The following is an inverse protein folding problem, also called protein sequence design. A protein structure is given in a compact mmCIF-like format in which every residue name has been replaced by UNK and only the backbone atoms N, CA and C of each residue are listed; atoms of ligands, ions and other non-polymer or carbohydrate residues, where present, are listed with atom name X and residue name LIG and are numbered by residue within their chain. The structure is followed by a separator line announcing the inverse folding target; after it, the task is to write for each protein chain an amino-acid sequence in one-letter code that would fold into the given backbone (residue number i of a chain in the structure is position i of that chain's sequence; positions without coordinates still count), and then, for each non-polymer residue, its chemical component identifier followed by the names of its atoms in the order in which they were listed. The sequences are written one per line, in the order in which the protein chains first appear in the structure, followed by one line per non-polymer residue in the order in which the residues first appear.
data_IF_813892397421
#
_entry.id   IF_813892397421
#
_cell.length_a   1.000
_cell.length_b   1.000
_cell.length_c   1.000
_cell.angle_alpha   90.00
_cell.angle_beta   90.00
_cell.angle_gamma   90.00
#
_symmetry.space_group_name_H-M   'P 1'
#
loop_
_entity.id
_entity.type
_entity.pdbx_description
1 polymer ?
#
# COMPACT_ATOMS: atom_id res chain seq x y z
N UNK A 1 -15.03 -11.93 -16.52
CA UNK A 1 -13.83 -11.09 -16.31
C UNK A 1 -14.43 -9.50 -16.72
N UNK A 2 -14.95 -8.45 -15.76
CA UNK A 2 -14.53 -6.99 -16.41
C UNK A 2 -13.95 -6.68 -17.23
N UNK A 3 -14.68 -5.81 -18.41
CA UNK A 3 -13.63 -5.32 -19.55
C UNK A 3 -12.85 -4.09 -18.43
N UNK A 4 -11.72 -4.05 -20.05
CA UNK A 4 -10.94 -2.65 -19.14
C UNK A 4 -11.84 -1.26 -18.57
N UNK A 5 -12.94 -1.01 -19.97
CA UNK A 5 -13.62 0.38 -20.17
C UNK A 5 -14.80 0.25 -19.31
N UNK A 6 -15.14 -0.90 -18.80
CA UNK A 6 -16.23 -1.39 -17.47
C UNK A 6 -15.50 -1.19 -16.41
N UNK A 7 -14.49 -1.35 -16.11
CA UNK A 7 -13.66 -0.96 -14.69
C UNK A 7 -13.25 0.32 -14.65
N UNK A 8 -12.93 1.04 -16.26
CA UNK A 8 -11.97 2.47 -15.66
C UNK A 8 -13.68 3.51 -15.33
N UNK A 9 -14.33 2.87 -16.46
CA UNK A 9 -15.93 3.63 -15.82
C UNK A 9 -16.44 3.58 -14.39
N UNK A 10 -16.14 2.57 -13.54
CA UNK A 10 -16.35 2.18 -12.32
C UNK A 10 -15.58 3.10 -11.48
N UNK A 11 -14.15 2.78 -11.94
CA UNK A 11 -13.16 3.89 -10.97
C UNK A 11 -13.54 5.46 -11.11
N UNK A 12 -13.87 5.52 -12.55
CA UNK A 12 -14.34 7.23 -12.65
C UNK A 12 -15.72 7.79 -12.05
N UNK A 13 -16.63 7.10 -12.01
CA UNK A 13 -17.82 7.90 -11.87
C UNK A 13 -18.50 6.79 -10.38
N UNK A 14 -17.90 5.35 -9.76
CA UNK A 14 -18.24 4.97 -9.07
C UNK A 14 -18.15 5.26 -7.65
N UNK A 15 -18.00 4.89 -6.42
CA UNK A 15 -17.59 5.10 -5.17
C UNK A 15 -16.14 5.21 -5.41
N UNK A 16 -16.11 6.65 -4.35
CA UNK A 16 -14.38 6.78 -4.21
C UNK A 16 -13.54 6.01 -3.70
N UNK A 17 -14.22 4.84 -3.24
CA UNK A 17 -13.86 3.63 -2.19
C UNK A 17 -13.36 2.27 -3.83
N UNK A 18 -13.80 2.03 -4.43
CA UNK A 18 -13.57 1.62 -5.48
C UNK A 18 -12.19 0.83 -5.44
N UNK A 19 -11.73 1.63 -6.45
CA UNK A 19 -10.21 1.26 -6.41
C UNK A 19 -9.62 0.45 -5.57
N UNK A 20 -9.61 1.34 -4.60
CA UNK A 20 -8.97 1.01 -3.38
C UNK A 20 -9.16 -0.49 -2.73
N UNK A 21 -10.67 -1.22 -2.53
CA UNK A 21 -11.09 -1.95 -1.94
C UNK A 21 -10.69 -3.16 -3.49
N UNK A 22 -10.85 -2.66 -4.55
CA UNK A 22 -10.44 -3.51 -5.64
C UNK A 22 -8.97 -4.22 -5.56
N UNK A 23 -7.73 -3.14 -5.57
CA UNK A 23 -6.55 -3.27 -5.01
C UNK A 23 -6.28 -4.28 -3.72
N UNK A 24 -7.08 -4.15 -3.17
CA UNK A 24 -7.09 -5.02 -1.56
C UNK A 24 -7.66 -6.26 -1.92
N UNK A 25 -8.78 -6.61 -2.14
CA UNK A 25 -9.26 -7.71 -2.71
C UNK A 25 -8.29 -8.45 -3.63
N UNK A 26 -7.99 -8.13 -4.78
CA UNK A 26 -6.99 -8.34 -5.65
C UNK A 26 -5.89 -9.25 -4.81
N UNK A 27 -5.29 -8.18 -3.21
CA UNK A 27 -4.37 -8.49 -2.83
C UNK A 27 -4.57 -10.09 -1.78
N UNK A 28 -5.69 -9.71 -1.45
CA UNK A 28 -6.37 -10.92 -0.47
C UNK A 28 -6.56 -11.69 -1.18
N UNK A 29 -6.73 -12.04 -2.75
CA UNK A 29 -7.11 -13.60 -3.42
C UNK A 29 -6.07 -14.29 -4.60
N UNK A 30 -4.76 -13.31 -4.53
CA UNK A 30 -4.10 -13.80 -5.73
C UNK A 30 -2.96 -13.82 -4.85
N UNK A 31 -2.01 -12.28 -4.31
CA UNK A 31 -1.11 -12.32 -3.66
C UNK A 31 -1.21 -12.93 -2.24
N UNK A 32 -1.64 -12.82 -1.37
CA UNK A 32 -2.00 -12.98 -0.03
C UNK A 32 -1.67 -14.73 0.38
N UNK A 33 -2.34 -15.71 -0.69
CA UNK A 33 -2.30 -16.56 -0.73
C UNK A 33 -0.62 -17.52 -1.01
N UNK A 34 -0.05 -16.78 -1.79
CA UNK A 34 1.41 -17.12 -2.22
C UNK A 34 2.62 -16.55 -0.74
N UNK A 35 2.00 -15.54 -0.18
CA UNK A 35 2.96 -14.66 0.60
C UNK A 35 2.61 -16.32 1.44
N UNK A 36 1.53 -17.03 2.20
CA UNK A 36 1.24 -17.57 2.88
C UNK A 36 2.13 -18.90 2.94
N UNK A 37 1.94 -19.33 1.06
CA UNK A 37 3.02 -20.17 1.16
C UNK A 37 4.19 -20.43 1.20
N UNK A 38 5.07 -19.28 0.72
CA UNK A 38 6.27 -18.45 1.62
C UNK A 38 6.56 -19.22 2.97
N UNK A 39 5.53 -18.72 3.86
CA UNK A 39 5.82 -19.09 5.24
C UNK A 39 5.74 -20.46 5.08
N UNK A 40 4.45 -21.00 5.03
CA UNK A 40 4.70 -22.24 5.28
C UNK A 40 6.07 -23.23 4.50
N UNK A 41 6.79 -22.59 3.86
CA UNK A 41 7.95 -23.25 3.28
C UNK A 41 9.11 -22.74 3.77
N UNK A 42 8.92 -22.07 4.49
CA UNK A 42 10.31 -20.90 5.43
C UNK A 42 11.66 -19.99 4.76
N UNK A 43 10.66 -19.70 3.49
CA UNK A 43 10.82 -19.09 2.67
C UNK A 43 11.09 -17.68 3.05
N UNK A 44 11.49 -17.14 3.89
CA UNK A 44 11.90 -15.56 4.53
C UNK A 44 11.60 -14.71 4.06
N UNK A 45 13.20 -14.89 3.07
CA UNK A 45 13.83 -13.34 2.14
C UNK A 45 12.40 -13.37 1.15
N UNK A 46 11.69 -14.77 0.39
CA UNK A 46 10.62 -14.33 -0.59
C UNK A 46 9.68 -13.62 0.15
N UNK A 47 8.92 -13.84 1.57
CA UNK A 47 8.32 -13.29 2.44
C UNK A 47 8.54 -11.47 2.23
N UNK A 48 9.71 -11.41 2.35
CA UNK A 48 9.79 -10.28 2.93
C UNK A 48 9.99 -9.12 1.49
N UNK A 49 10.23 -9.98 1.25
CA UNK A 49 10.49 -9.27 -0.48
C UNK A 49 8.50 -9.10 -1.21
N UNK A 50 7.80 -9.92 -1.05
CA UNK A 50 6.66 -10.07 -1.18
C UNK A 50 5.79 -8.85 -0.19
N UNK A 51 5.87 -9.48 0.73
CA UNK A 51 5.37 -7.89 2.04
C UNK A 51 5.56 -6.82 1.72
N UNK A 52 7.42 -6.49 1.32
CA UNK A 52 7.27 -5.26 0.73
C UNK A 52 6.45 -4.92 -0.06
N UNK A 53 6.57 -5.34 -1.10
CA UNK A 53 6.09 -4.77 -2.26
C UNK A 53 4.53 -4.50 -2.04
N UNK A 54 3.76 -5.74 -1.42
CA UNK A 54 2.66 -5.13 -0.85
C UNK A 54 2.66 -3.89 -0.06
N UNK A 55 3.11 -4.16 0.85
CA UNK A 55 3.67 -2.52 1.63
C UNK A 55 3.54 -0.87 0.83
N UNK A 56 4.75 -1.04 0.00
CA UNK A 56 4.86 0.30 -0.94
C UNK A 56 3.89 0.22 -2.15
N UNK A 57 2.99 -0.81 -2.35
CA UNK A 57 1.88 -0.57 -3.16
C UNK A 57 0.68 0.25 -2.82
N UNK A 58 0.09 -0.17 -1.60
CA UNK A 58 -1.14 0.09 -0.63
C UNK A 58 -0.29 1.43 -0.32
N UNK A 59 0.39 1.75 0.55
CA UNK A 59 1.08 2.81 0.92
C UNK A 59 1.31 3.84 -0.33
N UNK A 60 1.38 3.71 -0.94
CA UNK A 60 1.27 4.67 -2.48
C UNK A 60 0.01 4.99 -3.04
N UNK A 61 -0.73 4.26 -3.17
CA UNK A 61 -2.32 4.21 -3.58
C UNK A 61 -3.46 4.78 -2.99
N UNK A 62 -3.16 4.46 -1.38
CA UNK A 62 -4.10 5.06 -0.73
C UNK A 62 -3.58 5.96 0.28
N UNK A 63 -2.36 6.21 0.59
CA UNK A 63 -1.72 7.54 1.27
C UNK A 63 -1.07 8.20 0.52
N UNK A 64 -0.60 7.79 -0.87
CA UNK A 64 0.38 8.22 -1.50
C UNK A 64 1.91 8.72 -0.81
N UNK A 65 1.87 7.55 0.39
CA UNK A 65 3.67 7.46 0.50
C UNK A 65 4.42 6.80 0.17
N UNK A 66 5.72 6.94 0.44
CA UNK A 66 6.70 5.37 -0.38
C UNK A 66 7.92 5.48 0.20
N UNK A 67 8.55 4.60 0.06
CA UNK A 67 9.63 4.71 1.13
C UNK A 67 9.63 4.28 2.30
N UNK A 68 10.33 4.92 3.33
CA UNK A 68 10.34 4.61 4.72
C UNK A 68 9.08 5.09 5.73
N UNK A 69 8.72 6.17 4.93
CA UNK A 69 7.73 6.71 5.27
C UNK A 69 6.36 5.91 4.85
N UNK A 70 6.64 5.31 4.01
CA UNK A 70 5.49 3.89 3.33
C UNK A 70 5.37 3.08 4.28
N UNK A 71 6.51 2.63 4.57
CA UNK A 71 7.02 1.35 5.17
C UNK A 71 6.12 0.99 6.81
N UNK A 72 6.36 2.69 7.39
CA UNK A 72 6.16 2.95 8.67
C UNK A 72 4.33 3.20 8.54
N UNK A 73 4.29 4.02 8.08
CA UNK A 73 2.69 4.41 7.55
C UNK A 73 1.92 2.93 7.65
N UNK A 74 2.44 1.82 6.62
CA UNK A 74 1.29 1.11 6.61
C UNK A 74 1.27 -0.21 7.80
N UNK A 75 2.30 -0.36 8.32
CA UNK A 75 2.75 -0.92 9.50
C UNK A 75 2.37 -1.18 10.83
N UNK A 76 1.90 0.10 10.92
CA UNK A 76 1.19 1.57 12.08
C UNK A 76 -0.21 0.66 11.74
N UNK A 77 -0.86 0.95 10.51
CA UNK A 77 -2.08 0.84 10.75
C UNK A 77 -2.45 -0.24 10.86
N UNK A 78 -1.94 -2.07 10.23
CA UNK A 78 -2.26 -2.52 9.78
C UNK A 78 -1.94 -4.07 10.31
N UNK A 79 -0.69 -3.56 10.82
CA UNK A 79 0.39 -4.90 11.38
C UNK A 79 0.64 -4.68 12.87
N UNK A 80 0.71 -3.15 13.00
CA UNK A 80 1.28 -3.23 14.66
C UNK A 80 0.07 -3.98 15.68
N UNK A 81 0.31 -4.64 16.34
CA UNK A 81 -0.06 -5.57 17.85
C UNK A 81 -0.54 -4.42 18.71
N UNK A 82 -0.45 -4.93 19.55
CA UNK A 82 -0.82 -4.10 21.07
C UNK A 82 0.13 -4.12 21.74
N UNK A 83 1.26 -4.86 22.35
CA UNK A 83 2.48 -5.55 22.84
C UNK A 83 3.32 -4.19 22.07
N UNK A 84 4.17 -3.73 22.70
CA UNK A 84 5.58 -3.03 21.90
C UNK A 84 6.71 -4.06 21.23
N UNK A 85 6.59 -4.88 21.55
CA UNK A 85 7.51 -6.31 20.46
C UNK A 85 6.51 -6.52 19.38
N UNK A 86 5.59 -5.96 19.34
CA UNK A 86 5.24 -5.91 18.45
C UNK A 86 4.16 -5.11 17.49
N UNK A 87 4.88 -4.00 18.27
CA UNK A 87 5.23 -2.68 16.89
C UNK A 87 5.73 -2.45 15.74
N UNK A 88 5.96 -3.24 14.89
CA UNK A 88 6.51 -3.23 13.59
C UNK A 88 7.19 -1.75 13.29
N UNK A 89 6.50 -0.86 13.18
CA UNK A 89 6.15 0.32 12.83
C UNK A 89 7.62 1.39 13.29
N UNK A 90 8.11 0.59 14.45
CA UNK A 90 9.20 1.18 15.46
C UNK A 90 10.23 0.74 14.74
N UNK A 91 10.36 -0.23 14.06
CA UNK A 91 11.73 -1.06 13.27
C UNK A 91 11.22 -0.99 11.87
N UNK A 92 10.50 0.25 11.57
CA UNK A 92 10.13 -0.04 9.91
C UNK A 92 11.56 0.48 8.81
N UNK A 93 12.54 1.37 9.62
CA UNK A 93 13.63 1.32 8.78
C UNK A 93 14.48 0.22 8.51
N UNK A 94 14.31 -0.84 9.26
CA UNK A 94 15.32 -2.11 9.67
C UNK A 94 14.31 -2.97 8.42
N UNK A 95 12.68 -2.72 8.34
CA UNK A 95 12.23 -3.75 7.68
C UNK A 95 12.60 -3.41 5.95
N UNK A 96 12.55 -2.12 6.01
CA UNK A 96 12.38 -0.91 4.59
C UNK A 96 13.54 -1.82 4.18
N UNK A 97 14.78 -1.51 4.77
CA UNK A 97 15.89 -1.83 4.23
C UNK A 97 16.54 -3.76 3.90
N UNK A 98 15.91 -4.20 5.20
CA UNK A 98 16.09 -5.70 4.82
C UNK A 98 15.59 -6.21 3.04
N UNK A 99 14.20 -5.76 2.56
CA UNK A 99 13.91 -5.91 1.12
C UNK A 99 15.48 -5.14 0.37
N UNK A 100 16.43 -4.43 0.86
CA UNK A 100 17.10 -3.68 -0.41
C UNK A 100 18.40 -4.46 -0.06
N UNK A 101 18.72 -5.25 1.12
CA UNK A 101 19.76 -6.25 1.36
C UNK A 101 19.27 -7.63 0.61
N UNK A 102 18.09 -8.32 1.06
CA UNK A 102 17.75 -8.57 -0.02
C UNK A 102 18.10 -8.69 -1.37
N UNK A 103 17.41 -7.55 -1.90
CA UNK A 103 17.31 -7.77 -3.56
C UNK A 103 18.47 -7.32 -3.92
N UNK A 104 19.51 -6.30 -3.53
CA UNK A 104 20.78 -5.64 -3.79
C UNK A 104 22.02 -6.13 -3.19
N UNK A 105 22.00 -6.62 -2.35
CA UNK A 105 23.03 -6.22 -0.91
C UNK A 105 23.17 -7.38 -0.16
N UNK A 106 23.09 -8.98 -0.90
CA UNK A 106 23.07 -9.89 0.02
C UNK A 106 24.54 -9.93 0.90
N UNK A 107 25.61 -9.52 0.25
CA UNK A 107 26.81 -9.31 0.67
C UNK A 107 26.96 -8.22 1.68
N UNK A 108 26.32 -6.99 2.08
CA UNK A 108 26.50 -6.14 2.60
C UNK A 108 26.95 -5.93 4.03
N UNK A 109 27.18 -5.20 4.99
CA UNK A 109 27.60 -5.09 6.46
C UNK A 109 26.45 -4.33 6.75
N UNK A 110 25.49 -4.22 6.04
CA UNK A 110 24.23 -3.73 6.63
C UNK A 110 23.30 -4.86 6.95
N UNK A 111 23.93 -6.33 6.41
CA UNK A 111 22.96 -7.48 6.84
C UNK A 111 23.44 -8.11 8.50
N UNK A 112 24.21 -7.50 8.75
CA UNK A 112 24.75 -8.11 10.13
C UNK A 112 24.01 -7.31 11.51
N UNK A 113 23.26 -6.02 10.84
CA UNK A 113 22.75 -5.29 12.28
C UNK A 113 20.96 -6.00 11.94
N UNK A 114 20.23 -7.07 11.61
CA UNK A 114 19.26 -7.37 11.26
C UNK A 114 19.58 -8.52 11.18
N UNK A 115 19.10 -9.38 12.60
CA UNK A 115 19.54 -11.04 12.75
C UNK A 115 17.85 -11.67 12.74
N UNK A 116 17.43 -12.16 11.60
CA UNK A 116 16.48 -13.07 11.72
C UNK A 116 16.36 -13.93 12.72
N UNK A 117 15.49 -14.61 14.13
CA UNK A 117 15.61 -15.01 15.22
C UNK A 117 14.40 -15.49 15.46
N UNK A 118 13.88 -17.03 14.90
CA UNK A 118 12.69 -17.48 15.09
C UNK A 118 12.52 -17.87 16.31
N UNK A 119 13.58 -18.55 17.09
CA UNK A 119 13.52 -19.05 18.88
C UNK A 119 13.20 -17.47 19.87
N UNK A 120 12.90 -16.26 19.19
CA UNK A 120 12.40 -14.83 20.05
C UNK A 120 10.72 -15.18 20.50
N UNK A 121 10.80 -15.05 21.45
CA UNK A 121 9.41 -14.99 22.23
C UNK A 121 8.30 -14.11 21.43
N UNK A 122 9.40 -12.45 21.48
CA UNK A 122 8.15 -11.17 21.29
C UNK A 122 8.81 -11.27 19.39
N UNK A 123 7.96 -10.07 19.01
CA UNK A 123 8.16 -10.12 17.62
C UNK A 123 9.23 -9.55 17.34
N UNK A 124 9.86 -8.69 18.27
CA UNK A 124 11.15 -7.77 17.67
C UNK A 124 11.69 -7.49 19.12
N UNK A 125 13.13 -7.44 18.97
CA UNK A 125 14.03 -7.09 20.36
C UNK A 125 14.94 -6.08 19.88
N UNK A 126 15.70 -5.03 20.36
CA UNK A 126 16.87 -4.42 20.46
C UNK A 126 17.92 -4.90 21.25
N UNK A 127 18.87 -5.09 20.51
CA UNK A 127 20.49 -5.60 21.82
C UNK A 127 21.51 -4.79 20.98
N UNK A 128 21.81 -3.73 21.96
CA UNK A 128 23.08 -2.28 21.05
C UNK A 128 22.82 -2.38 19.64
N UNK A 129 23.31 -2.81 19.11
CA UNK A 129 22.94 -1.94 17.74
C UNK A 129 22.23 -2.91 16.67
N UNK A 130 21.79 -4.01 17.34
CA UNK A 130 21.56 -5.42 16.17
C UNK A 130 19.85 -5.47 16.72
N UNK A 131 18.79 -5.55 15.57
CA UNK A 131 17.50 -6.13 15.50
C UNK A 131 17.61 -7.19 14.93
N UNK A 132 16.98 -8.23 16.25
CA UNK A 132 16.56 -9.19 16.45
C UNK A 132 15.03 -9.70 15.88
N UNK A 133 14.28 -10.39 15.20
CA UNK A 133 13.27 -9.94 14.40
C UNK A 133 12.62 -11.67 14.28
N UNK A 134 11.62 -11.81 14.87
CA UNK A 134 11.06 -12.89 14.93
C UNK A 134 9.69 -12.85 13.74
N UNK A 135 10.78 -13.01 12.21
CA UNK A 135 9.81 -13.56 11.09
C UNK A 135 8.15 -14.15 11.39
N UNK A 136 7.87 -14.69 11.56
CA UNK A 136 6.83 -15.52 12.15
C UNK A 136 6.05 -14.76 12.77
N UNK A 137 6.76 -14.35 13.77
CA UNK A 137 5.29 -13.47 14.92
C UNK A 137 5.55 -12.43 13.33
N UNK A 138 6.09 -11.30 12.46
CA UNK A 138 5.82 -9.94 11.99
C UNK A 138 5.36 -10.46 10.37
N UNK A 139 5.39 -11.69 10.43
CA UNK A 139 4.71 -12.74 9.24
C UNK A 139 3.11 -13.04 9.29
N UNK A 140 2.80 -13.33 10.39
CA UNK A 140 1.61 -13.61 11.39
C UNK A 140 0.76 -12.67 10.85
N UNK A 141 0.91 -11.18 11.86
CA UNK A 141 0.73 -9.62 12.29
C UNK A 141 0.44 -9.08 10.72
N UNK A 142 1.10 -9.93 9.38
CA UNK A 142 1.24 -9.03 8.48
C UNK A 142 -0.07 -9.66 7.63
N UNK A 143 -0.30 -10.91 7.67
CA UNK A 143 -1.25 -11.92 6.94
C UNK A 143 -2.80 -11.57 7.52
N UNK A 144 -2.48 -11.65 9.05
CA UNK A 144 -3.88 -11.27 9.62
C UNK A 144 -4.52 -10.05 9.22
N UNK A 145 -3.59 -8.87 9.10
CA UNK A 145 -4.16 -7.77 8.43
C UNK A 145 -5.36 -8.00 7.34
N UNK A 146 -5.02 -9.07 6.57
CA UNK A 146 -5.81 -9.14 5.50
C UNK A 146 -7.44 -10.64 5.46
N UNK A 147 -7.24 -10.97 6.74
CA UNK A 147 -8.19 -11.93 7.54
C UNK A 147 -9.87 -11.47 7.46
N UNK A 148 -10.99 -11.72 7.77
CA UNK A 148 -11.99 -11.53 7.73
C UNK A 148 -12.25 -10.41 8.77
N UNK A 149 -12.43 -9.44 8.48
CA UNK A 149 -12.02 -7.83 9.68
C UNK A 149 -10.64 -7.53 10.35
N UNK A 150 -9.64 -7.73 9.70
CA UNK A 150 -8.65 -7.68 9.47
C UNK A 150 -8.73 -6.19 8.93
N UNK A 151 -7.53 -5.25 10.13
CA UNK A 151 -7.71 -3.51 9.92
C UNK A 151 -7.17 -3.24 8.40
N UNK A 152 -6.80 -4.18 7.69
CA UNK A 152 -6.81 -3.46 6.06
C UNK A 152 -7.59 -3.15 5.39
N UNK A 153 -8.85 -3.55 5.65
CA UNK A 153 -9.97 -3.44 4.95
C UNK A 153 -11.32 -1.86 5.85
N UNK A 154 -10.58 -1.53 6.99
CA UNK A 154 -10.98 -0.19 7.54
C UNK A 154 -9.79 0.98 7.09
N UNK A 155 -9.21 0.89 5.93
CA UNK A 155 -8.08 1.95 5.26
C UNK A 155 -8.94 3.22 4.91
N UNK A 156 -10.31 2.85 4.56
CA UNK A 156 -11.35 4.40 4.69
C UNK A 156 -11.27 5.49 5.44
N UNK A 157 -11.39 4.97 6.99
CA UNK A 157 -11.65 5.63 8.03
C UNK A 157 -10.51 6.75 8.07
N UNK A 158 -8.83 6.00 7.47
CA UNK A 158 -7.57 6.73 7.69
C UNK A 158 -7.70 8.11 7.12
N UNK A 159 -8.52 8.19 5.91
CA UNK A 159 -8.67 9.06 4.98
C UNK A 159 -10.07 10.31 5.13
N UNK A 160 -9.69 11.98 4.93
CA UNK A 160 -10.89 12.59 4.68
C UNK A 160 -11.79 12.32 3.66
N UNK A 161 -12.84 12.57 3.79
CA UNK A 161 -13.73 12.38 2.10
C UNK A 161 -13.07 13.03 0.92
N UNK A 162 -12.34 14.04 0.92
CA UNK A 162 -11.77 15.00 -0.04
C UNK A 162 -10.64 14.25 -0.41
N UNK A 163 -9.59 13.38 0.11
CA UNK A 163 -8.51 13.10 0.09
C UNK A 163 -8.84 11.88 -0.42
N UNK A 164 -10.14 11.01 -0.38
CA UNK A 164 -10.28 9.93 -0.89
C UNK A 164 -10.51 9.87 -2.67
N UNK A 165 -11.12 11.37 -2.73
CA UNK A 165 -11.50 11.78 -4.24
C UNK A 165 -10.18 11.93 -4.53
N UNK A 166 -9.51 12.90 -4.15
CA UNK A 166 -8.56 13.12 -4.80
C UNK A 166 -7.36 11.52 -5.11
N UNK A 167 -8.10 10.95 -3.95
CA UNK A 167 -6.42 9.33 -4.22
C UNK A 167 -6.93 8.62 -5.55
N UNK A 168 -8.34 8.59 -5.76
CA UNK A 168 -9.19 7.83 -6.56
C UNK A 168 -8.82 8.55 -7.76
N UNK A 169 -8.41 9.34 -8.35
CA UNK A 169 -7.89 10.34 -9.72
C UNK A 169 -6.63 9.83 -9.91
N UNK A 170 -5.87 10.17 -8.29
CA UNK A 170 -4.26 9.56 -8.81
C UNK A 170 -4.21 8.15 -8.43
N UNK A 171 -5.02 7.34 -8.37
CA UNK A 171 -4.93 5.78 -8.63
C UNK A 171 -5.28 5.97 -10.34
N UNK A 172 -6.36 6.28 -10.87
CA UNK A 172 -6.89 6.19 -12.30
C UNK A 172 -5.60 6.55 -12.96
N UNK A 173 -4.84 7.61 -12.34
CA UNK A 173 -3.50 8.24 -13.21
C UNK A 173 -2.50 6.85 -13.59
N UNK A 174 -2.20 5.89 -12.30
CA UNK A 174 -0.94 5.14 -11.86
C UNK A 174 -2.03 4.27 -12.48
N UNK A 175 -3.04 3.53 -13.11
CA UNK A 175 -4.01 2.63 -13.11
C UNK A 175 -3.77 2.96 -14.84
N UNK A 176 -3.70 3.64 -15.24
CA UNK A 176 -3.80 4.04 -16.59
C UNK A 176 -2.08 4.41 -17.52
N UNK A 177 -1.36 4.42 -16.50
CA UNK A 177 0.09 4.62 -16.40
C UNK A 177 0.49 5.28 -17.60
N UNK A 178 -0.57 6.91 -16.74
CA UNK A 178 -0.04 8.09 -17.53
C UNK A 178 1.21 8.80 -17.45
N UNK A 179 1.71 9.84 -17.97
CA UNK A 179 2.86 10.35 -17.35
C UNK A 179 2.07 11.78 -16.61
N UNK A 180 3.48 12.38 -15.58
CA UNK A 180 2.61 13.99 -15.01
C UNK A 180 2.11 14.49 -15.72
N UNK A 181 2.98 14.99 -16.95
CA UNK A 181 2.44 15.58 -18.17
C UNK A 181 1.34 15.56 -19.06
N UNK A 182 0.68 14.27 -18.87
CA UNK A 182 -0.50 14.36 -19.14
C UNK A 182 -1.95 15.06 -18.89
N UNK A 183 -2.98 15.57 -19.57
CA UNK A 183 -4.60 16.57 -18.69
C UNK A 183 -4.58 16.13 -17.69
N UNK A 184 -4.98 15.02 -17.57
CA UNK A 184 -5.84 13.92 -16.55
C UNK A 184 -5.09 14.39 -15.26
N UNK A 185 -3.60 13.89 -15.33
CA UNK A 185 -2.94 13.78 -14.41
C UNK A 185 -2.37 15.18 -13.62
N UNK A 186 -2.17 16.20 -14.44
CA UNK A 186 -2.19 18.20 -14.54
C UNK A 186 -3.11 18.57 -13.48
N UNK A 187 -4.24 17.94 -14.00
CA UNK A 187 -5.69 18.55 -13.11
C UNK A 187 -5.88 17.45 -11.92
N UNK A 188 -5.63 16.02 -11.84
CA UNK A 188 -5.13 15.64 -10.63
C UNK A 188 -4.04 16.12 -9.82
N UNK A 189 -2.85 17.01 -9.86
CA UNK A 189 -2.07 17.29 -9.39
C UNK A 189 -2.71 18.54 -8.67
N UNK A 190 -3.67 19.56 -9.29
CA UNK A 190 -4.35 20.85 -9.14
C UNK A 190 -5.38 20.55 -8.39
N UNK A 191 -5.68 19.17 -8.20
CA UNK A 191 -7.04 19.11 -7.31
C UNK A 191 -6.54 19.02 -5.98
N UNK A 192 -5.47 18.16 -5.82
CA UNK A 192 -4.29 17.56 -4.26
C UNK A 192 -4.16 19.50 -3.85
N UNK A 193 -3.59 20.54 -4.52
CA UNK A 193 -3.26 21.38 -3.97
C UNK A 193 -4.42 22.25 -3.59
N UNK A 194 -6.04 21.91 -3.86
CA UNK A 194 -6.96 22.56 -3.60
C UNK A 194 -7.58 21.70 -3.09
N UNK A 195 -7.52 20.82 -1.88
CA UNK A 195 -8.19 19.61 -1.50
C UNK A 195 -9.20 20.39 -0.51
N UNK A 196 -8.93 21.23 0.15
CA UNK A 196 -9.84 22.15 1.24
C UNK A 196 -10.92 23.27 0.53
N UNK A 197 -10.70 23.32 -0.48
CA UNK A 197 -11.77 24.23 -1.50
C UNK A 197 -12.76 23.30 -2.39
N UNK A 198 -13.77 23.31 -1.63
CA UNK A 198 -15.30 22.41 -2.61
C UNK A 198 -15.47 22.92 -3.96
N UNK A 199 -15.37 23.98 -3.94
CA UNK A 199 -15.77 24.43 -5.65
C UNK A 199 -15.23 23.96 -6.86
N UNK A 200 -13.63 24.65 -5.92
CA UNK A 200 -12.25 24.04 -6.80
C UNK A 200 -12.81 22.33 -7.75
N UNK A 201 -12.89 21.63 -5.90
CA UNK A 201 -12.58 20.19 -6.27
C UNK A 201 -13.73 20.11 -6.77
N UNK A 202 -15.01 20.10 -7.03
CA UNK A 202 -16.50 19.83 -8.14
C UNK A 202 -16.08 20.23 -9.50
N UNK A 203 -15.15 21.76 -9.56
CA UNK A 203 -15.16 21.77 -10.69
C UNK A 203 -13.60 20.78 -11.45
N UNK A 204 -13.00 20.57 -10.84
CA UNK A 204 -11.64 19.63 -11.19
C UNK A 204 -12.06 18.13 -11.47
N UNK A 205 -12.86 17.60 -11.14
CA UNK A 205 -13.70 16.72 -10.90
C UNK A 205 -14.41 16.21 -11.95
N UNK A 206 -15.28 17.15 -12.14
CA UNK A 206 -15.77 17.56 -13.36
C UNK A 206 -15.08 17.36 -14.27
N UNK A 207 -14.49 18.15 -14.61
CA UNK A 207 -13.51 18.13 -16.05
C UNK A 207 -12.23 16.89 -16.23
N UNK A 208 -11.92 15.88 -14.54
CA UNK A 208 -11.27 15.22 -15.30
C UNK A 208 -11.80 13.84 -15.59
N UNK A 209 -13.23 14.00 -15.21
CA UNK A 209 -14.52 12.73 -15.55
C UNK A 209 -14.27 12.96 -17.52
N UNK A 210 -14.78 14.26 -17.58
CA UNK A 210 -14.63 14.90 -19.04
C UNK A 210 -13.43 14.05 -20.05
N UNK A 211 -12.53 14.57 -19.33
CA UNK A 211 -10.89 14.14 -20.52
C UNK A 211 -11.05 12.44 -19.81
N UNK A 212 -11.03 11.58 -19.27
CA UNK A 212 -11.69 10.17 -19.60
C UNK A 212 -12.49 9.56 -20.33
N UNK A 213 -13.33 10.40 -20.32
CA UNK A 213 -14.32 10.24 -20.94
C UNK A 213 -13.72 10.42 -22.53
N UNK A 214 -13.65 11.78 -22.95
CA UNK A 214 -12.90 12.10 -24.50
C UNK A 214 -11.82 10.78 -24.19
N UNK A 215 -10.73 10.84 -23.83
CA UNK A 215 -9.76 9.97 -24.37
C UNK A 215 -9.52 8.57 -24.55
N UNK A 216 -10.67 7.80 -23.57
CA UNK A 216 -10.56 6.31 -23.50
C UNK A 216 -12.40 5.59 -24.09
N UNK A 217 -12.97 6.80 -24.77
CA UNK A 217 -14.48 6.58 -24.83
C UNK A 217 -15.51 5.77 -24.16
N UNK A 218 -15.52 6.59 -23.18
CA UNK A 218 -16.30 6.10 -22.12
C UNK A 218 -17.30 6.82 -22.20
N UNK A 219 -18.94 6.51 -22.63
CA UNK A 219 -19.72 6.81 -21.93
C UNK A 219 -20.44 7.48 -20.93
N UNK A 220 -20.06 9.03 -20.38
CA UNK A 220 -20.54 9.38 -19.17
C UNK A 220 -21.83 8.67 -18.67
N UNK A 221 -22.28 8.83 -16.99
CA UNK A 221 -23.64 8.98 -16.76
C UNK A 221 -24.53 9.81 -17.26
#
# INVERSE_FOLDING_TARGET
METFEKRLKRFTFGNPREPFLNLVNTIANFVRPELKKTVENGQVYLFFLGSHAIIQNIAKNIFDKTGIGGTSCYLKNFVDGLSFDTKFSEISKNIHYMRNIVAHHILSHSMHNIILDEELECGWKQNNNDIRVNWHVYARHFLDAFNRGGKIYDWDQLLSPNELIVRQYQFICRYLELPKSHDICKVTIALKANINDKVVLHRQVKLIKKLICKNYNITGP
#
